data_IF_845913954688
#
_entry.id   IF_845913954688
#
_cell.length_a   1.000
_cell.length_b   1.000
_cell.length_c   1.000
_cell.angle_alpha   90.00
_cell.angle_beta   90.00
_cell.angle_gamma   90.00
#
_symmetry.space_group_name_H-M   'P 1'
#
loop_
_entity.id
_entity.type
_entity.pdbx_description
1 polymer ?
#
# COMPACT_ATOMS: atom_id res chain seq x y z
N UNK A 1 -19.56 6.14 -48.35
CA UNK A 1 -20.15 6.83 -47.17
C UNK A 1 -18.84 5.75 -46.50
N UNK A 2 -17.45 7.22 -46.26
CA UNK A 2 -16.69 6.28 -46.04
C UNK A 2 -16.13 6.73 -44.87
N UNK A 3 -15.73 5.76 -44.23
CA UNK A 3 -15.82 5.27 -42.24
C UNK A 3 -13.88 6.15 -42.50
N UNK A 4 -13.39 7.53 -42.67
CA UNK A 4 -12.13 7.57 -42.23
C UNK A 4 -11.88 6.87 -40.84
N UNK A 5 -11.31 5.65 -41.85
CA UNK A 5 -10.28 4.78 -40.27
C UNK A 5 -9.33 5.26 -39.56
N UNK A 6 -9.50 5.90 -38.86
CA UNK A 6 -8.20 6.64 -38.21
C UNK A 6 -6.90 5.93 -38.26
N UNK A 7 -6.02 6.34 -38.98
CA UNK A 7 -4.73 5.21 -38.87
C UNK A 7 -3.96 5.80 -37.97
N UNK A 8 -4.79 4.92 -36.70
CA UNK A 8 -4.12 4.77 -35.46
C UNK A 8 -2.19 4.28 -35.78
N UNK A 9 -1.62 3.79 -36.48
CA UNK A 9 -0.22 3.08 -36.81
C UNK A 9 0.44 3.40 -36.06
N UNK A 10 0.41 5.18 -35.92
CA UNK A 10 1.58 5.87 -35.11
C UNK A 10 1.69 5.40 -33.57
N UNK A 11 0.15 5.43 -32.87
CA UNK A 11 -0.03 4.94 -32.02
C UNK A 11 -0.25 3.82 -31.45
N UNK A 12 -0.50 2.59 -32.26
CA UNK A 12 -0.02 1.01 -31.91
C UNK A 12 1.29 1.00 -32.56
N UNK A 13 2.09 1.68 -32.54
CA UNK A 13 3.40 1.65 -32.23
C UNK A 13 4.45 1.86 -31.29
N UNK A 14 3.51 2.85 -30.14
CA UNK A 14 3.77 3.10 -29.01
C UNK A 14 3.32 1.72 -27.93
N UNK A 15 2.80 0.66 -28.35
CA UNK A 15 2.77 -0.26 -27.71
C UNK A 15 4.28 -1.19 -27.53
N UNK A 16 4.81 -1.01 -28.77
CA UNK A 16 5.96 -1.71 -28.41
C UNK A 16 7.63 -0.94 -28.50
N UNK A 17 7.38 0.31 -28.22
CA UNK A 17 7.91 1.18 -27.56
C UNK A 17 8.50 0.82 -26.12
N UNK A 18 9.98 0.72 -25.70
CA UNK A 18 10.57 0.66 -24.67
C UNK A 18 9.36 1.22 -23.23
N UNK A 19 8.72 0.67 -22.75
CA UNK A 19 8.18 1.74 -21.46
C UNK A 19 9.04 2.48 -20.76
N UNK A 20 8.66 4.18 -20.87
CA UNK A 20 9.27 5.28 -20.49
C UNK A 20 10.08 5.06 -18.89
N UNK A 21 8.95 4.15 -17.48
CA UNK A 21 9.54 4.25 -16.76
C UNK A 21 9.13 3.00 -15.80
N UNK A 22 10.24 2.28 -15.02
CA UNK A 22 9.99 0.76 -14.70
C UNK A 22 8.43 0.46 -14.14
N UNK A 23 8.16 1.70 -13.19
CA UNK A 23 6.72 1.02 -12.68
C UNK A 23 5.87 0.93 -13.84
N UNK A 24 6.00 1.44 -15.47
CA UNK A 24 5.01 1.00 -16.31
C UNK A 24 5.17 -0.05 -17.11
N UNK A 25 6.63 -0.52 -17.29
CA UNK A 25 6.85 -1.89 -17.02
C UNK A 25 5.97 -2.91 -16.41
N UNK A 26 6.76 -2.93 -15.00
CA UNK A 26 5.45 -3.68 -14.31
C UNK A 26 4.07 -3.80 -14.41
N UNK A 27 3.62 -2.21 -14.48
CA UNK A 27 1.78 -2.85 -14.96
C UNK A 27 1.86 -3.15 -15.68
N UNK A 28 2.50 -3.41 -16.86
CA UNK A 28 2.51 -4.32 -17.92
C UNK A 28 2.48 -6.05 -17.77
N UNK A 29 3.68 -5.47 -16.88
CA UNK A 29 4.16 -7.69 -16.48
C UNK A 29 3.00 -7.77 -15.06
N UNK A 30 2.20 -7.04 -14.58
CA UNK A 30 1.51 -7.18 -13.85
C UNK A 30 0.56 -8.68 -13.72
N UNK A 31 -0.28 -8.58 -14.85
CA UNK A 31 -1.22 -9.88 -15.24
C UNK A 31 -0.17 -11.35 -14.82
N UNK A 32 0.61 -11.06 -15.49
CA UNK A 32 1.69 -12.49 -16.01
C UNK A 32 2.10 -12.77 -14.29
N UNK A 33 2.45 -11.68 -13.51
CA UNK A 33 3.20 -11.85 -12.12
C UNK A 33 1.68 -12.62 -11.53
N UNK A 34 1.03 -11.61 -11.48
CA UNK A 34 -0.55 -12.44 -10.57
C UNK A 34 -0.88 -13.61 -11.12
N UNK A 35 -0.49 -14.28 -12.26
CA UNK A 35 -0.77 -15.40 -13.16
C UNK A 35 0.44 -16.45 -12.31
N UNK A 36 1.50 -16.00 -11.87
CA UNK A 36 2.74 -16.59 -11.66
C UNK A 36 2.54 -16.89 -10.04
N UNK A 37 1.86 -16.12 -9.59
CA UNK A 37 1.91 -16.05 -7.91
C UNK A 37 0.09 -16.55 -7.96
N UNK A 38 -0.36 -17.27 -8.56
CA UNK A 38 -1.61 -18.04 -8.76
C UNK A 38 -1.11 -19.48 -8.58
N UNK A 39 -0.34 -19.80 -9.41
CA UNK A 39 0.34 -21.34 -9.41
C UNK A 39 0.90 -21.42 -8.06
N UNK A 40 1.54 -20.80 -7.25
CA UNK A 40 2.15 -20.59 -6.10
C UNK A 40 3.21 -20.48 -5.79
N UNK A 41 3.97 -19.75 -6.85
CA UNK A 41 5.23 -18.97 -7.00
C UNK A 41 5.34 -18.10 -6.02
N UNK A 42 6.46 -17.52 -5.38
CA UNK A 42 6.69 -16.60 -4.62
C UNK A 42 6.76 -15.38 -5.18
N UNK A 43 6.83 -13.94 -4.45
CA UNK A 43 7.22 -12.84 -5.40
C UNK A 43 8.63 -12.58 -5.69
N UNK A 44 9.59 -13.35 -4.45
CA UNK A 44 11.10 -13.64 -4.36
C UNK A 44 11.56 -14.58 -5.80
N UNK A 45 10.82 -15.38 -5.69
CA UNK A 45 10.97 -16.53 -7.22
C UNK A 45 11.05 -15.42 -8.38
N UNK A 46 10.03 -14.93 -8.46
CA UNK A 46 9.49 -14.00 -9.81
C UNK A 46 10.62 -12.99 -9.52
N UNK A 47 11.33 -12.08 -8.72
CA UNK A 47 12.53 -11.35 -8.62
C UNK A 47 13.70 -12.05 -9.15
N UNK A 48 13.71 -13.14 -8.55
CA UNK A 48 15.35 -13.54 -8.90
C UNK A 48 15.37 -14.20 -10.48
N UNK A 49 14.51 -14.74 -10.96
CA UNK A 49 14.09 -14.88 -12.33
C UNK A 49 13.74 -13.62 -13.31
N UNK A 50 13.22 -12.55 -12.74
CA UNK A 50 13.41 -11.17 -13.61
C UNK A 50 15.15 -10.91 -13.62
N UNK A 51 16.08 -10.94 -12.66
CA UNK A 51 17.49 -10.53 -12.49
C UNK A 51 18.10 -11.43 -13.23
N UNK A 52 17.83 -12.55 -13.30
CA UNK A 52 18.36 -13.36 -14.27
C UNK A 52 18.38 -13.53 -15.62
N UNK A 53 16.46 -12.89 -16.11
CA UNK A 53 16.74 -12.32 -17.32
C UNK A 53 17.32 -10.83 -17.68
N UNK A 54 17.82 -10.22 -16.88
CA UNK A 54 18.33 -8.87 -17.26
C UNK A 54 17.49 -7.65 -16.46
N UNK A 55 16.45 -7.78 -15.75
CA UNK A 55 16.03 -6.89 -14.78
C UNK A 55 16.31 -6.27 -13.76
N UNK A 56 17.58 -5.02 -14.04
CA UNK A 56 18.03 -4.83 -12.53
C UNK A 56 16.96 -4.07 -11.69
N UNK A 57 16.26 -5.10 -10.46
CA UNK A 57 15.34 -4.18 -9.98
C UNK A 57 15.57 -4.82 -8.40
N UNK A 58 15.98 -4.22 -7.11
CA UNK A 58 15.67 -4.56 -6.01
C UNK A 58 14.36 -4.84 -5.90
N UNK A 59 14.33 -6.08 -4.50
CA UNK A 59 13.30 -6.83 -4.11
C UNK A 59 12.49 -5.84 -3.42
N UNK A 60 12.96 -5.02 -2.76
CA UNK A 60 11.61 -4.04 -1.87
C UNK A 60 11.15 -3.29 -2.55
N UNK A 61 11.89 -3.20 -3.96
CA UNK A 61 11.66 -1.84 -5.28
C UNK A 61 10.12 -2.36 -6.10
N UNK A 62 10.80 -3.48 -6.02
CA UNK A 62 9.61 -4.63 -6.76
C UNK A 62 8.51 -5.04 -5.28
N UNK A 63 8.76 -5.11 -4.24
CA UNK A 63 7.38 -5.20 -3.88
C UNK A 63 6.72 -4.00 -3.50
N UNK A 64 7.13 -2.43 -3.59
CA UNK A 64 6.62 -1.46 -3.83
C UNK A 64 5.66 -0.97 -4.59
N UNK A 65 6.19 -1.36 -5.67
CA UNK A 65 5.84 -1.17 -7.24
C UNK A 65 4.24 -1.81 -7.52
N UNK A 66 4.28 -3.34 -6.74
CA UNK A 66 3.27 -5.03 -6.77
C UNK A 66 2.11 -3.87 -6.03
N UNK A 67 2.75 -3.46 -4.72
CA UNK A 67 1.89 -2.82 -3.71
C UNK A 67 0.88 -1.76 -4.27
N UNK A 68 1.82 -0.59 -4.81
CA UNK A 68 0.99 0.62 -5.60
C UNK A 68 0.20 -0.01 -6.70
N UNK A 69 0.19 -0.79 -7.56
CA UNK A 69 -0.02 -1.41 -8.60
C UNK A 69 -1.65 -1.74 -8.57
N UNK A 70 -1.43 -2.84 -7.08
CA UNK A 70 -2.25 -3.09 -6.54
C UNK A 70 -3.48 -2.43 -6.07
N UNK A 71 -2.84 -1.28 -5.04
CA UNK A 71 -3.84 -0.14 -4.66
C UNK A 71 -4.42 0.71 -5.76
N UNK A 72 -3.92 0.75 -6.54
CA UNK A 72 -4.17 1.48 -7.58
C UNK A 72 -5.54 1.07 -8.42
N UNK A 73 -5.46 -0.42 -8.86
CA UNK A 73 -6.47 -1.00 -9.56
C UNK A 73 -7.66 -1.38 -8.43
N UNK A 74 -7.70 -1.36 -7.52
CA UNK A 74 -8.15 -1.42 -5.90
C UNK A 74 -9.13 -0.21 -5.26
N UNK A 75 -8.11 1.12 -6.00
CA UNK A 75 -9.29 1.97 -5.60
C UNK A 75 -10.69 2.44 -6.72
N UNK A 76 -11.65 2.74 -6.41
CA UNK A 76 -12.70 3.08 -7.56
C UNK A 76 -12.38 4.51 -7.79
N UNK A 77 -12.74 4.57 -9.11
CA UNK A 77 -12.28 5.90 -10.22
C UNK A 77 -12.73 6.75 -9.90
N UNK A 78 -13.87 7.09 -8.75
CA UNK A 78 -14.38 8.17 -7.99
C UNK A 78 -13.40 8.56 -7.19
N UNK A 79 -12.57 8.18 -6.42
CA UNK A 79 -11.46 8.27 -5.07
C UNK A 79 -10.11 9.40 -6.00
N UNK A 80 -9.87 9.22 -6.95
CA UNK A 80 -8.75 9.51 -7.94
C UNK A 80 -8.51 10.84 -8.00
N UNK A 81 -9.64 11.78 -7.36
CA UNK A 81 -9.44 13.11 -7.33
C UNK A 81 -9.04 13.84 -5.87
N UNK A 82 -8.27 12.83 -4.83
CA UNK A 82 -8.32 13.67 -3.39
C UNK A 82 -6.92 13.60 -3.32
N UNK A 83 -6.16 14.23 -4.37
CA UNK A 83 -4.37 14.59 -4.50
C UNK A 83 -4.57 15.86 -4.64
N UNK A 84 -5.07 17.09 -4.56
CA UNK A 84 -4.73 17.55 -2.82
C UNK A 84 -5.98 18.50 -2.47
N UNK A 85 -7.13 18.00 -1.88
CA UNK A 85 -8.16 18.61 -1.28
C UNK A 85 -6.82 18.80 0.51
N UNK A 86 -5.91 19.69 0.58
CA UNK A 86 -5.58 19.67 1.56
C UNK A 86 -7.13 19.96 2.69
N UNK A 87 -7.12 18.81 3.40
CA UNK A 87 -7.79 18.69 4.48
C UNK A 87 -7.75 19.80 5.19
N UNK A 88 -8.92 21.10 5.30
CA UNK A 88 -8.68 21.66 6.62
C UNK A 88 -8.75 21.45 7.62
N UNK A 89 -8.02 21.42 8.55
CA UNK A 89 -7.73 20.14 10.04
C UNK A 89 -9.17 20.64 10.64
N UNK A 90 -9.77 19.59 11.05
CA UNK A 90 -11.01 19.79 11.39
C UNK A 90 -10.62 20.85 12.92
N UNK A 91 -11.22 21.73 12.66
CA UNK A 91 -11.45 22.52 14.13
C UNK A 91 -12.31 21.98 14.95
N UNK A 92 -11.65 21.08 15.83
CA UNK A 92 -12.64 20.92 16.99
C UNK A 92 -13.20 21.26 17.38
N UNK A 93 -14.57 21.22 17.17
CA UNK A 93 -15.89 21.63 17.82
C UNK A 93 -15.65 21.64 19.24
N UNK A 94 -15.34 23.20 20.04
CA UNK A 94 -14.85 23.24 21.42
C UNK A 94 -16.18 22.86 22.08
N UNK A 95 -16.19 22.01 22.85
CA UNK A 95 -16.95 22.64 24.42
C UNK A 95 -16.18 23.53 24.70
N UNK A 96 -16.45 24.74 25.17
CA UNK A 96 -16.08 25.68 26.13
C UNK A 96 -16.32 24.88 27.59
N UNK A 97 -15.08 24.45 27.67
CA UNK A 97 -14.72 24.20 29.32
C UNK A 97 -13.34 25.09 29.20
N UNK A 98 -13.17 25.50 30.37
CA UNK A 98 -11.60 26.10 30.70
C UNK A 98 -10.85 24.99 31.88
N UNK A 99 -10.28 24.84 30.96
CA UNK A 99 -9.72 23.72 31.46
C UNK A 99 -8.14 24.21 30.99
N UNK A 100 -7.24 24.26 31.81
CA UNK A 100 -5.71 24.97 31.69
C UNK A 100 -5.56 23.67 30.84
N UNK A 101 -4.31 24.12 29.56
CA UNK A 101 -3.90 23.35 28.93
C UNK A 101 -3.07 21.65 29.50
N UNK A 102 -2.04 22.72 30.24
CA UNK A 102 -1.23 22.07 31.57
C UNK A 102 -2.26 21.02 31.85
N UNK A 103 -2.89 21.25 32.68
CA UNK A 103 -4.20 20.40 33.53
C UNK A 103 -4.18 18.72 32.57
N UNK A 104 -5.00 19.31 31.32
CA UNK A 104 -5.65 18.24 30.17
C UNK A 104 -3.66 17.44 29.92
N UNK A 105 -3.00 18.12 29.76
CA UNK A 105 -1.66 17.28 29.04
C UNK A 105 -1.36 16.27 30.35
N UNK A 106 -1.14 16.51 31.78
CA UNK A 106 -1.09 15.72 33.14
C UNK A 106 -2.29 14.59 33.07
N UNK A 107 -3.16 14.87 32.91
CA UNK A 107 -4.14 14.41 32.46
C UNK A 107 -3.84 13.14 31.59
N UNK A 108 -3.65 13.67 30.45
CA UNK A 108 -3.67 12.78 29.11
C UNK A 108 -2.26 11.61 29.67
N UNK A 109 -1.37 12.23 29.94
CA UNK A 109 0.04 11.55 30.73
C UNK A 109 -0.38 10.38 31.83
N UNK A 110 -0.78 10.80 32.75
CA UNK A 110 -1.53 10.15 33.48
C UNK A 110 -2.21 8.87 33.46
N UNK A 111 -2.78 8.91 32.24
CA UNK A 111 -3.71 7.19 31.66
C UNK A 111 -2.24 6.30 31.96
N UNK A 112 -2.76 5.27 32.65
CA UNK A 112 -2.05 4.09 32.17
C UNK A 112 -1.99 3.55 30.79
N UNK A 113 -0.55 3.56 30.36
CA UNK A 113 -0.70 2.75 29.26
C UNK A 113 -1.20 1.25 28.96
N UNK A 114 -2.34 0.98 28.26
CA UNK A 114 -3.21 0.15 27.59
C UNK A 114 -1.64 -1.60 28.15
N UNK A 115 -2.01 -2.11 29.11
CA UNK A 115 -1.08 -3.41 28.93
C UNK A 115 -1.31 -4.47 27.90
N UNK A 116 -1.15 -4.97 27.61
CA UNK A 116 -1.65 -5.87 26.35
C UNK A 116 -1.39 -7.04 26.44
N UNK A 117 -0.38 -7.23 27.89
CA UNK A 117 -0.83 -8.20 29.04
C UNK A 117 -2.29 -8.79 29.20
N UNK A 118 -2.42 -7.54 30.19
CA UNK A 118 -3.70 -7.59 30.84
C UNK A 118 -5.30 -7.42 29.79
N UNK A 119 -5.17 -7.36 28.68
CA UNK A 119 -6.31 -6.79 27.38
C UNK A 119 -6.02 -8.57 26.78
N UNK A 120 -5.72 -9.64 27.13
CA UNK A 120 -5.05 -10.87 26.16
C UNK A 120 -5.37 -11.65 27.87
N UNK A 121 -6.74 -11.91 28.52
CA UNK A 121 -6.48 -12.88 29.74
C UNK A 121 -6.98 -13.97 29.52
N UNK A 122 -5.94 -15.00 28.38
CA UNK A 122 -5.97 -16.65 29.11
C UNK A 122 -4.68 -17.38 29.33
N UNK A 123 -4.06 -17.20 30.08
CA UNK A 123 -2.57 -18.33 29.97
C UNK A 123 -2.41 -18.47 31.53
N UNK A 124 -3.19 -19.61 32.01
CA UNK A 124 -3.26 -20.31 33.26
C UNK A 124 -1.63 -20.43 33.44
N UNK A 125 -1.37 -19.53 35.13
CA UNK A 125 -0.24 -20.02 35.39
C UNK A 125 0.19 -21.18 36.00
N UNK A 126 0.13 -22.02 35.58
CA UNK A 126 0.88 -23.55 36.34
C UNK A 126 1.56 -23.09 37.95
N UNK A 127 1.20 -22.90 38.45
CA UNK A 127 2.21 -22.79 39.77
C UNK A 127 2.76 -24.33 40.01
N UNK A 128 3.97 -24.30 39.35
CA UNK A 128 4.96 -25.05 39.90
C UNK A 128 6.20 -24.41 40.79
N UNK A 129 6.24 -24.26 41.98
CA UNK A 129 6.99 -24.35 42.68
C UNK A 129 7.99 -25.49 43.01
N UNK A 130 9.02 -25.69 42.13
CA UNK A 130 10.26 -26.61 42.19
C UNK A 130 10.59 -26.33 43.99
N UNK A 131 10.76 -27.49 44.64
CA UNK A 131 10.59 -27.13 45.78
C UNK A 131 12.61 -27.76 45.78
#
# INVERSE_FOLDING_TARGET
MQTSRLALEHFRALKTEKPRSKIAFFRGLYPEILATLSVGHTLRDIHQRLVKDGVEVSYPLLRNYISRIRRERARPAFVQNKQAARLPIPAARAPAVTEDPLANAMRALSKPRYDIREAMCEGDPTKKKLI
#
